data_IF_740426878519
#
_entry.id   IF_740426878519
#
_cell.length_a   1.000
_cell.length_b   1.000
_cell.length_c   1.000
_cell.angle_alpha   90.00
_cell.angle_beta   90.00
_cell.angle_gamma   90.00
#
_symmetry.space_group_name_H-M   'P 1'
#
loop_
_entity.id
_entity.type
_entity.pdbx_description
1 polymer ?
#
# COMPACT_ATOMS: atom_id res chain seq x y z
N UNK A 1 -90.56 12.60 -38.56
CA UNK A 1 -89.61 11.80 -37.87
C UNK A 1 -88.21 11.45 -38.08
N UNK A 2 -87.78 11.07 -39.64
CA UNK A 2 -86.78 10.51 -39.92
C UNK A 2 -86.19 11.78 -40.05
N UNK A 3 -86.21 12.60 -40.34
CA UNK A 3 -85.26 14.00 -40.58
C UNK A 3 -84.66 14.46 -39.74
N UNK A 4 -85.25 14.51 -38.09
CA UNK A 4 -84.73 14.71 -36.76
C UNK A 4 -83.62 13.43 -36.28
N UNK A 5 -84.05 12.56 -36.67
CA UNK A 5 -83.36 11.56 -36.69
C UNK A 5 -81.95 11.53 -37.26
N UNK A 6 -81.95 11.33 -38.45
CA UNK A 6 -80.68 12.11 -39.37
C UNK A 6 -79.53 13.10 -39.06
N UNK A 7 -80.42 14.63 -38.11
CA UNK A 7 -79.83 15.48 -37.80
C UNK A 7 -79.27 15.06 -36.36
N UNK A 8 -79.94 14.15 -35.60
CA UNK A 8 -78.86 13.95 -34.25
C UNK A 8 -77.72 13.16 -34.67
N UNK A 9 -78.11 11.99 -35.34
CA UNK A 9 -76.99 11.33 -36.24
C UNK A 9 -75.97 12.21 -36.78
N UNK A 10 -76.32 12.98 -37.68
CA UNK A 10 -74.72 13.93 -38.15
C UNK A 10 -74.15 14.59 -36.78
N UNK A 11 -74.82 15.46 -36.02
CA UNK A 11 -74.46 15.66 -34.63
C UNK A 11 -73.77 14.82 -33.65
N UNK A 12 -74.10 13.53 -33.69
CA UNK A 12 -73.26 12.73 -33.04
C UNK A 12 -71.81 12.14 -33.88
N UNK A 13 -72.02 12.06 -34.90
CA UNK A 13 -70.63 11.90 -35.57
C UNK A 13 -70.00 13.30 -36.06
N UNK A 14 -70.38 14.21 -35.99
CA UNK A 14 -69.28 15.46 -35.73
C UNK A 14 -68.74 15.47 -34.45
N UNK A 15 -69.59 15.43 -33.49
CA UNK A 15 -68.84 14.89 -31.89
C UNK A 15 -67.83 13.81 -32.03
N UNK A 16 -68.42 13.00 -31.93
CA UNK A 16 -67.55 11.78 -32.20
C UNK A 16 -66.27 12.09 -33.63
N UNK A 17 -66.20 12.68 -34.02
CA UNK A 17 -64.81 13.25 -34.82
C UNK A 17 -64.26 14.11 -34.00
N UNK A 18 -64.83 15.47 -33.93
CA UNK A 18 -64.09 16.19 -32.83
C UNK A 18 -63.28 15.36 -31.54
N UNK A 19 -63.86 14.62 -30.43
CA UNK A 19 -63.44 13.75 -29.81
C UNK A 19 -61.51 12.96 -30.23
N UNK A 20 -62.07 12.57 -31.26
CA UNK A 20 -61.00 11.23 -31.76
C UNK A 20 -59.85 12.23 -32.38
N UNK A 21 -60.38 13.91 -33.26
CA UNK A 21 -59.22 14.54 -33.41
C UNK A 21 -58.03 14.99 -31.98
N UNK A 22 -59.33 14.96 -30.96
CA UNK A 22 -58.66 15.86 -29.62
C UNK A 22 -57.67 14.47 -28.90
N UNK A 23 -58.17 13.37 -29.36
CA UNK A 23 -56.99 12.00 -28.91
C UNK A 23 -55.78 11.80 -29.89
N UNK A 24 -56.36 12.38 -30.82
CA UNK A 24 -55.02 12.22 -31.84
C UNK A 24 -54.25 13.72 -31.24
N UNK A 25 -54.64 14.52 -31.17
CA UNK A 25 -53.46 15.34 -30.84
C UNK A 25 -52.96 15.21 -29.38
N UNK A 26 -53.68 14.80 -28.73
CA UNK A 26 -53.27 14.41 -27.00
C UNK A 26 -52.16 13.36 -27.12
N UNK A 27 -52.44 12.23 -28.29
CA UNK A 27 -51.56 11.75 -29.11
C UNK A 27 -50.16 11.88 -29.76
N UNK A 28 -50.50 12.65 -30.46
CA UNK A 28 -48.97 13.36 -30.97
C UNK A 28 -47.99 13.97 -29.74
N UNK A 29 -49.09 14.87 -29.09
CA UNK A 29 -48.05 15.57 -28.05
C UNK A 29 -47.27 14.34 -26.82
N UNK A 30 -48.50 13.25 -26.75
CA UNK A 30 -47.06 12.25 -25.99
C UNK A 30 -46.68 11.67 -26.41
N UNK A 31 -46.70 11.44 -27.76
CA UNK A 31 -45.41 10.94 -28.83
C UNK A 31 -44.33 11.70 -28.80
N UNK A 32 -44.81 12.68 -28.77
CA UNK A 32 -43.43 13.48 -28.67
C UNK A 32 -42.39 13.70 -27.81
N UNK A 33 -42.91 13.63 -26.73
CA UNK A 33 -42.49 13.54 -25.48
C UNK A 33 -41.87 12.46 -25.19
N UNK A 34 -42.47 10.90 -25.52
CA UNK A 34 -41.37 10.16 -25.87
C UNK A 34 -40.64 9.95 -26.62
N UNK A 35 -40.59 10.46 -28.07
CA UNK A 35 -39.50 10.45 -28.50
C UNK A 35 -37.77 11.35 -27.96
N UNK A 36 -38.84 12.30 -27.58
CA UNK A 36 -37.37 13.70 -26.50
C UNK A 36 -36.71 12.66 -25.34
N UNK A 37 -37.86 12.12 -24.78
CA UNK A 37 -37.05 11.56 -23.81
C UNK A 37 -36.53 10.25 -24.18
N UNK A 38 -36.43 9.12 -25.49
CA UNK A 38 -35.83 8.45 -25.88
C UNK A 38 -34.50 9.20 -26.42
N UNK A 39 -34.68 10.06 -27.04
CA UNK A 39 -32.96 11.15 -27.86
C UNK A 39 -32.16 11.26 -26.65
N UNK A 40 -32.69 11.96 -25.17
CA UNK A 40 -32.16 12.17 -23.55
C UNK A 40 -31.49 11.07 -23.51
N UNK A 41 -32.41 10.27 -23.39
CA UNK A 41 -32.22 8.68 -23.06
C UNK A 41 -30.61 7.94 -23.60
N UNK A 42 -30.65 8.14 -25.24
CA UNK A 42 -30.13 7.80 -26.50
C UNK A 42 -28.75 7.90 -25.90
N UNK A 43 -28.83 9.66 -26.05
CA UNK A 43 -27.25 9.81 -25.60
C UNK A 43 -26.71 10.01 -24.53
N UNK A 44 -27.78 9.97 -23.28
CA UNK A 44 -27.00 9.80 -21.70
C UNK A 44 -26.11 7.55 -22.22
N UNK A 45 -26.89 7.33 -23.15
CA UNK A 45 -26.21 5.55 -23.23
C UNK A 45 -24.83 5.80 -23.87
N UNK A 46 -24.73 7.19 -24.72
CA UNK A 46 -23.84 6.72 -25.84
C UNK A 46 -22.60 7.75 -24.64
N UNK A 47 -22.64 8.25 -23.94
CA UNK A 47 -21.85 9.30 -23.09
C UNK A 47 -21.07 8.04 -21.72
N UNK A 48 -22.38 6.87 -21.47
CA UNK A 48 -21.60 6.14 -20.83
C UNK A 48 -20.95 5.22 -21.33
N UNK A 49 -21.11 4.78 -22.76
CA UNK A 49 -20.24 4.02 -23.83
C UNK A 49 -19.28 4.51 -23.68
N UNK A 50 -18.85 5.94 -24.05
CA UNK A 50 -17.60 6.53 -24.11
C UNK A 50 -16.91 6.07 -22.72
N UNK A 51 -17.41 6.54 -21.72
CA UNK A 51 -16.64 6.83 -20.41
C UNK A 51 -16.08 4.90 -20.09
N UNK A 52 -17.01 3.81 -20.64
CA UNK A 52 -16.67 2.82 -20.32
C UNK A 52 -15.27 2.64 -20.98
N UNK A 53 -15.17 2.59 -22.13
CA UNK A 53 -14.49 2.26 -22.95
C UNK A 53 -13.47 3.16 -22.77
N UNK A 54 -12.84 4.05 -21.97
CA UNK A 54 -11.74 5.09 -21.41
C UNK A 54 -11.53 4.01 -20.27
N UNK A 55 -12.26 3.51 -18.94
CA UNK A 55 -12.23 2.99 -18.36
C UNK A 55 -11.87 1.49 -18.52
N UNK A 56 -12.05 1.09 -19.58
CA UNK A 56 -11.28 -0.55 -20.23
C UNK A 56 -9.70 -0.23 -20.92
N UNK A 57 -9.55 0.76 -21.54
CA UNK A 57 -8.40 1.44 -21.83
C UNK A 57 -7.40 1.72 -20.77
N UNK A 58 -7.77 2.38 -19.64
CA UNK A 58 -7.28 2.89 -18.87
C UNK A 58 -6.61 1.30 -18.01
N UNK A 59 -8.41 0.50 -17.55
CA UNK A 59 -7.85 -1.30 -16.81
C UNK A 59 -7.04 -2.07 -17.94
N UNK A 60 -6.90 -2.08 -19.04
CA UNK A 60 -5.98 -3.02 -19.86
C UNK A 60 -4.47 -2.56 -19.96
N UNK A 61 -4.22 -1.03 -19.85
CA UNK A 61 -3.29 -0.66 -19.84
C UNK A 61 -2.30 -1.01 -18.14
N UNK A 62 -3.47 -1.00 -17.09
CA UNK A 62 -2.89 -0.86 -15.76
C UNK A 62 -2.39 -2.77 -15.80
N UNK A 63 -3.14 -3.83 -16.23
CA UNK A 63 -3.09 -4.92 -16.45
C UNK A 63 -1.88 -5.10 -17.38
N UNK A 64 -1.71 -4.71 -17.75
CA UNK A 64 -0.31 -4.67 -18.52
C UNK A 64 0.90 -4.64 -18.14
N UNK A 65 0.97 -3.36 -17.41
CA UNK A 65 1.85 -2.70 -16.45
C UNK A 65 1.98 -3.58 -15.89
N UNK A 66 1.33 -3.90 -14.89
CA UNK A 66 1.37 -4.91 -13.92
C UNK A 66 2.26 -6.09 -14.25
N UNK A 67 1.10 -6.59 -15.18
CA UNK A 67 2.00 -8.39 -15.84
C UNK A 67 3.94 -7.99 -15.67
N UNK A 68 3.83 -6.73 -16.37
CA UNK A 68 5.51 -6.38 -16.53
C UNK A 68 5.96 -6.67 -14.98
N UNK A 69 5.43 -5.64 -14.47
CA UNK A 69 5.92 -5.70 -12.88
C UNK A 69 6.05 -6.99 -12.51
N UNK A 70 5.41 -7.83 -12.16
CA UNK A 70 5.69 -9.23 -11.80
C UNK A 70 6.84 -9.55 -12.74
N UNK A 71 6.63 -9.92 -13.83
CA UNK A 71 7.44 -10.45 -14.72
C UNK A 71 9.14 -9.94 -14.55
N UNK A 72 9.10 -8.53 -14.17
CA UNK A 72 10.51 -7.74 -13.36
C UNK A 72 10.84 -8.59 -12.19
N UNK A 73 10.33 -8.33 -11.41
CA UNK A 73 9.87 -8.86 -9.72
C UNK A 73 10.27 -10.45 -9.80
N UNK A 74 9.54 -11.17 -10.53
CA UNK A 74 10.35 -12.31 -10.61
C UNK A 74 11.95 -12.52 -11.20
N UNK A 75 12.41 -11.74 -12.08
CA UNK A 75 13.66 -11.58 -12.68
C UNK A 75 14.84 -11.53 -11.33
N UNK A 76 14.37 -10.37 -10.69
CA UNK A 76 15.13 -9.80 -9.49
C UNK A 76 14.92 -10.51 -8.48
N UNK A 77 13.85 -11.31 -8.12
CA UNK A 77 14.06 -12.18 -7.02
C UNK A 77 15.10 -13.77 -7.28
N UNK A 78 14.94 -14.07 -8.94
CA UNK A 78 15.65 -14.75 -9.26
C UNK A 78 17.26 -14.56 -9.46
N UNK A 79 17.46 -13.45 -10.13
CA UNK A 79 18.94 -12.91 -9.99
C UNK A 79 19.72 -12.66 -7.91
N UNK A 80 18.29 -12.36 -7.37
CA UNK A 80 18.20 -12.19 -5.92
C UNK A 80 18.95 -13.53 -5.51
N UNK A 81 18.29 -14.87 -5.66
CA UNK A 81 18.47 -16.35 -5.02
C UNK A 81 20.03 -16.64 -5.84
N UNK A 82 20.18 -16.22 -7.10
CA UNK A 82 21.41 -16.56 -6.83
C UNK A 82 22.48 -15.82 -6.79
N UNK A 83 22.62 -14.73 -6.30
CA UNK A 83 23.62 -13.73 -5.19
C UNK A 83 23.47 -14.19 -4.06
N UNK A 84 22.43 -14.74 -3.24
CA UNK A 84 22.70 -15.36 -2.29
C UNK A 84 23.16 -16.43 -2.58
N UNK A 85 22.86 -17.15 -3.15
CA UNK A 85 23.55 -18.82 -3.05
C UNK A 85 25.30 -18.49 -3.50
N UNK A 86 26.03 -17.53 -4.44
CA UNK A 86 27.17 -17.01 -4.49
C UNK A 86 27.66 -16.50 -3.39
N UNK A 87 27.22 -15.63 -2.34
CA UNK A 87 27.32 -15.08 -1.14
C UNK A 87 27.43 -16.05 0.08
N UNK A 88 26.24 -17.39 0.07
CA UNK A 88 26.69 -18.20 0.90
C UNK A 88 27.96 -18.43 0.47
N UNK A 89 28.29 -19.32 -0.78
CA UNK A 89 29.48 -19.94 -1.10
C UNK A 89 30.80 -19.15 -0.63
N UNK A 90 31.21 -18.00 -0.94
CA UNK A 90 32.13 -16.91 -0.68
C UNK A 90 32.48 -17.18 1.20
N UNK A 91 31.07 -17.24 1.97
CA UNK A 91 30.80 -17.14 3.52
C UNK A 91 32.08 -18.36 3.49
N UNK A 92 31.14 -20.37 2.99
CA UNK A 92 31.46 -21.26 3.41
C UNK A 92 33.23 -20.94 2.86
N UNK A 93 33.91 -20.51 1.73
CA UNK A 93 35.33 -20.31 1.17
C UNK A 93 35.63 -19.53 2.55
N UNK A 94 35.19 -18.59 2.98
CA UNK A 94 36.07 -17.69 3.63
C UNK A 94 35.98 -18.36 4.86
N UNK A 95 35.08 -18.80 5.28
CA UNK A 95 35.19 -20.28 6.70
C UNK A 95 36.19 -21.29 6.74
N UNK A 96 36.40 -21.55 5.98
CA UNK A 96 37.13 -22.42 5.35
C UNK A 96 39.13 -21.96 4.94
N UNK A 97 39.18 -21.20 4.26
CA UNK A 97 40.07 -20.02 4.83
C UNK A 97 40.57 -19.34 5.75
N UNK A 98 39.64 -19.31 6.88
CA UNK A 98 39.88 -18.89 8.09
C UNK A 98 40.03 -20.30 9.25
N UNK A 99 39.39 -20.98 9.01
CA UNK A 99 39.67 -22.36 9.95
C UNK A 99 41.36 -22.53 9.22
N UNK A 100 41.83 -22.57 7.50
CA UNK A 100 42.81 -22.63 7.75
C UNK A 100 44.37 -21.65 7.93
N UNK A 101 43.60 -20.56 8.24
CA UNK A 101 45.01 -19.46 8.80
C UNK A 101 44.57 -20.07 10.40
N UNK A 102 46.41 -20.59 10.46
CA UNK A 102 46.50 -21.61 12.17
C UNK A 102 45.75 -19.96 12.90
N UNK A 103 45.52 -20.85 13.90
CA UNK A 103 45.09 -19.99 15.19
C UNK A 103 46.03 -19.22 15.97
N UNK A 104 47.46 -18.54 15.45
CA UNK A 104 48.43 -17.35 16.08
C UNK A 104 47.75 -16.07 15.97
N UNK A 105 46.80 -15.96 16.05
CA UNK A 105 46.37 -14.34 16.44
C UNK A 105 44.89 -14.26 17.06
N UNK A 106 44.93 -15.74 17.71
CA UNK A 106 43.44 -15.32 18.50
C UNK A 106 43.90 -14.84 20.11
N UNK A 107 45.24 -14.19 20.46
CA UNK A 107 45.51 -13.60 21.45
C UNK A 107 45.46 -11.99 21.63
N UNK A 108 45.42 -11.30 20.58
CA UNK A 108 46.51 -9.75 20.31
C UNK A 108 45.23 -8.89 19.62
N UNK A 109 44.06 -9.27 19.44
CA UNK A 109 43.36 -8.21 18.94
C UNK A 109 41.72 -7.98 18.94
N UNK A 110 40.72 -8.71 20.48
CA UNK A 110 39.63 -8.56 20.75
C UNK A 110 39.90 -8.22 22.09
N UNK A 111 40.63 -6.76 22.68
CA UNK A 111 40.88 -6.77 24.19
C UNK A 111 41.58 -5.27 24.44
N UNK A 112 41.08 -4.29 23.48
CA UNK A 112 41.93 -2.55 23.61
C UNK A 112 41.50 -1.90 23.91
N UNK A 113 39.72 -1.51 23.44
CA UNK A 113 38.90 -0.29 24.06
C UNK A 113 38.21 -0.26 25.18
N UNK A 114 37.50 -0.92 25.28
CA UNK A 114 36.63 -1.12 26.42
C UNK A 114 36.62 -2.41 27.92
N UNK A 115 37.79 -3.39 27.54
CA UNK A 115 38.07 -4.51 28.99
C UNK A 115 39.45 -3.32 29.39
N UNK A 116 40.24 -2.48 28.64
CA UNK A 116 40.87 -1.86 29.46
C UNK A 116 40.55 -0.86 30.41
N UNK A 117 39.82 -0.04 29.79
CA UNK A 117 38.76 0.90 30.95
C UNK A 117 38.41 0.62 32.07
N UNK A 118 37.42 -0.96 31.59
CA UNK A 118 36.50 -1.14 32.72
C UNK A 118 37.54 -1.98 33.69
N UNK A 119 38.87 -2.84 33.73
CA UNK A 119 39.87 -2.85 34.13
C UNK A 119 40.83 -1.71 35.12
N UNK A 120 41.32 -0.74 33.99
CA UNK A 120 41.47 0.85 34.74
C UNK A 120 40.73 1.01 35.85
N UNK A 121 39.40 1.26 35.72
CA UNK A 121 37.96 1.70 37.23
C UNK A 121 38.44 0.67 37.95
N UNK A 122 37.86 -0.63 37.36
CA UNK A 122 37.98 -1.57 38.65
C UNK A 122 39.38 -1.18 39.91
N UNK A 123 40.75 -1.09 38.95
CA UNK A 123 41.71 -1.23 39.67
C UNK A 123 41.88 0.37 40.76
N UNK A 124 41.15 1.05 40.17
CA UNK A 124 40.94 2.33 40.98
C UNK A 124 40.27 2.04 41.96
N UNK A 125 38.87 1.60 41.48
CA UNK A 125 37.50 1.49 42.82
C UNK A 125 38.49 0.45 43.93
N UNK A 126 39.14 -0.86 43.83
CA UNK A 126 39.97 -1.17 44.86
C UNK A 126 41.43 -0.56 45.53
N UNK A 127 42.04 0.37 44.80
CA UNK A 127 43.13 1.70 45.55
C UNK A 127 41.72 1.95 46.60
N UNK A 128 40.65 2.99 45.92
CA UNK A 128 39.83 3.59 47.07
C UNK A 128 39.63 2.75 47.93
N UNK A 129 39.54 1.74 48.10
CA UNK A 129 39.00 0.86 48.86
C UNK A 129 40.08 0.43 49.73
N UNK A 130 41.14 0.08 49.70
CA UNK A 130 42.14 0.00 50.72
C UNK A 130 42.49 1.36 50.87
N UNK A 131 42.49 2.36 50.45
CA UNK A 131 42.31 3.77 51.45
C UNK A 131 41.60 4.26 52.20
N UNK A 132 40.33 3.56 51.92
CA UNK A 132 38.94 3.44 52.65
C UNK A 132 39.30 2.37 54.26
N UNK A 133 39.67 1.12 54.04
CA UNK A 133 40.25 0.29 55.06
C UNK A 133 41.38 1.14 55.91
N UNK A 134 42.33 1.75 55.28
CA UNK A 134 42.88 2.40 56.44
C UNK A 134 42.75 3.96 57.31
N UNK A 135 41.39 4.24 57.00
CA UNK A 135 40.68 5.01 57.61
C UNK A 135 40.84 6.65 56.51
N UNK A 136 41.17 6.62 55.51
CA UNK A 136 41.47 7.50 54.81
C UNK A 136 39.85 8.19 54.59
N UNK A 137 39.28 9.43 54.09
CA UNK A 137 37.91 10.13 53.64
C UNK A 137 37.82 9.24 51.83
N UNK A 138 36.71 8.92 51.65
CA UNK A 138 36.19 8.85 50.21
C UNK A 138 34.98 9.55 50.17
N UNK A 139 34.92 10.29 49.15
CA UNK A 139 33.77 11.24 48.18
C UNK A 139 32.76 10.58 47.88
N UNK A 140 31.99 11.42 47.49
CA UNK A 140 30.57 10.83 46.96
C UNK A 140 30.74 9.86 45.46
N UNK A 141 31.58 10.18 44.52
CA UNK A 141 31.98 9.66 43.37
C UNK A 141 32.99 8.74 43.46
N UNK A 142 33.51 8.18 44.25
CA UNK A 142 34.43 7.25 44.81
C UNK A 142 33.34 5.89 45.39
N UNK A 143 32.43 6.86 46.69
CA UNK A 143 31.70 5.41 46.68
C UNK A 143 30.75 4.83 45.21
N UNK A 144 30.15 5.23 44.97
CA UNK A 144 29.79 5.27 43.46
C UNK A 144 30.41 3.93 42.43
N UNK A 145 31.72 4.52 42.66
CA UNK A 145 32.72 3.51 41.87
C UNK A 145 33.12 2.19 42.42
N UNK A 146 32.95 1.98 43.37
CA UNK A 146 33.10 0.73 44.71
C UNK A 146 32.10 0.31 44.43
N UNK A 147 30.74 0.67 44.37
CA UNK A 147 29.00 0.29 44.39
C UNK A 147 28.64 -0.35 42.70
N UNK A 148 29.88 0.41 41.23
CA UNK A 148 29.38 0.09 40.09
C UNK A 148 30.00 -1.32 39.87
N UNK A 149 31.23 -1.90 40.92
CA UNK A 149 31.95 -2.50 40.82
C UNK A 149 32.36 -3.46 42.05
N UNK A 150 30.97 -3.78 42.63
CA UNK A 150 30.68 -4.29 44.15
C UNK A 150 31.92 -4.99 44.42
N UNK A 151 32.43 -3.80 44.72
CA UNK A 151 33.31 -3.92 46.03
C UNK A 151 33.48 -3.14 47.02
N UNK A 152 33.10 -3.98 48.38
CA UNK A 152 32.70 -3.82 49.43
C UNK A 152 33.04 -4.55 50.60
#
# INVERSE_FOLDING_TARGET
>A
NDLRKHLMEFHEDESVKAEADELRKKSEEEHEKVIELSEKAQAAHEEMLKYFRKTDDIRTAADKAHKKFIEARRNASEKHEEFKAILSDIHVINKKLGSNKPKRRKSDNKGSSGANKNREEKQRAEEIFEKFKQGGKVSTEEILLLQKYNIG
#
